data_IF_333596117855
#
_entry.id   IF_333596117855
#
_cell.length_a   1.000
_cell.length_b   1.000
_cell.length_c   1.000
_cell.angle_alpha   90.00
_cell.angle_beta   90.00
_cell.angle_gamma   90.00
#
_symmetry.space_group_name_H-M   'P 1'
#
loop_
_entity.id
_entity.type
_entity.pdbx_description
1 polymer ?
#
# COMPACT_ATOMS: atom_id res chain seq x y z
N UNK A 1 -15.91 10.82 88.99
CA UNK A 1 -16.67 10.13 87.15
C UNK A 1 -17.99 9.54 87.33
N UNK A 2 -19.09 10.09 87.13
CA UNK A 2 -20.32 9.21 87.14
C UNK A 2 -20.65 7.83 86.33
N UNK A 3 -20.51 6.54 86.66
CA UNK A 3 -20.97 5.66 86.31
C UNK A 3 -21.79 5.64 84.58
N UNK A 4 -22.74 6.61 84.85
CA UNK A 4 -23.82 6.99 83.65
C UNK A 4 -23.26 7.44 82.66
N UNK A 5 -22.14 8.42 82.76
CA UNK A 5 -21.30 8.71 81.69
C UNK A 5 -20.73 8.21 81.22
N UNK A 6 -19.64 7.71 82.05
CA UNK A 6 -18.88 6.16 81.26
C UNK A 6 -19.47 5.30 80.44
N UNK A 7 -20.41 4.63 80.61
CA UNK A 7 -21.55 3.73 79.67
C UNK A 7 -22.06 4.71 79.18
N UNK A 8 -22.91 6.02 79.13
CA UNK A 8 -23.15 6.68 77.43
C UNK A 8 -22.17 6.71 76.39
N UNK A 9 -20.41 7.10 77.27
CA UNK A 9 -19.76 7.21 76.47
C UNK A 9 -18.86 5.98 75.73
N UNK A 10 -18.85 5.01 76.41
CA UNK A 10 -18.90 3.45 75.62
C UNK A 10 -19.81 3.22 74.36
N UNK A 11 -21.27 3.75 74.73
CA UNK A 11 -22.05 3.31 73.73
C UNK A 11 -22.08 4.14 72.01
N UNK A 12 -21.60 5.48 72.57
CA UNK A 12 -21.13 6.48 71.53
C UNK A 12 -19.92 5.96 70.99
N UNK A 13 -18.80 5.76 71.77
CA UNK A 13 -17.77 4.63 71.16
C UNK A 13 -17.97 3.66 70.35
N UNK A 14 -18.87 2.66 70.85
CA UNK A 14 -18.94 1.81 70.19
C UNK A 14 -20.40 1.44 68.71
N UNK A 15 -20.85 2.53 68.81
CA UNK A 15 -21.65 2.94 67.34
C UNK A 15 -20.79 3.62 66.42
N UNK A 16 -19.90 4.28 67.31
CA UNK A 16 -19.11 5.16 66.13
C UNK A 16 -18.14 3.79 65.26
N UNK A 17 -17.73 2.84 66.02
CA UNK A 17 -16.84 2.09 65.53
C UNK A 17 -17.67 0.69 64.91
N UNK A 18 -18.67 0.69 65.17
CA UNK A 18 -19.62 -0.40 64.40
C UNK A 18 -19.95 0.08 62.99
N UNK A 19 -20.24 1.33 62.70
CA UNK A 19 -20.47 2.33 61.66
C UNK A 19 -19.02 2.21 60.95
N UNK A 20 -17.50 2.58 61.54
CA UNK A 20 -16.67 2.64 60.85
C UNK A 20 -16.10 1.24 60.35
N UNK A 21 -16.56 0.00 61.35
CA UNK A 21 -16.07 -1.46 60.74
C UNK A 21 -17.18 -1.72 59.22
N UNK A 22 -18.63 -1.36 59.38
CA UNK A 22 -19.27 -1.77 58.46
C UNK A 22 -18.99 -0.81 56.81
N UNK A 23 -17.89 0.17 57.32
CA UNK A 23 -17.36 1.13 56.45
C UNK A 23 -15.64 0.22 55.80
N UNK A 24 -15.89 0.57 56.44
CA UNK A 24 -13.71 -0.33 55.83
C UNK A 24 -14.25 -1.84 55.47
N UNK A 25 -15.01 -2.59 56.54
CA UNK A 25 -15.44 -4.12 55.99
C UNK A 25 -15.81 -3.73 54.28
N UNK A 26 -16.69 -3.04 53.80
CA UNK A 26 -17.46 -3.11 52.69
C UNK A 26 -16.13 -1.99 51.75
N UNK A 27 -15.54 -0.93 52.63
CA UNK A 27 -14.33 -0.46 51.67
C UNK A 27 -13.25 -1.04 51.36
N UNK A 28 -13.15 -2.05 51.90
CA UNK A 28 -12.04 -2.90 51.63
C UNK A 28 -12.50 -3.48 50.57
N UNK A 29 -13.22 -4.45 50.41
CA UNK A 29 -14.11 -5.12 49.33
C UNK A 29 -14.33 -4.65 47.95
N UNK A 30 -14.52 -3.20 48.25
CA UNK A 30 -14.61 -2.42 47.36
C UNK A 30 -13.56 -2.15 46.29
N UNK A 31 -12.22 -1.49 47.26
CA UNK A 31 -10.37 -1.66 46.88
C UNK A 31 -10.19 -2.70 46.13
N UNK A 32 -10.20 -3.86 46.73
CA UNK A 32 -10.20 -4.97 46.13
C UNK A 32 -10.84 -5.07 44.69
N UNK A 33 -12.00 -5.02 44.79
CA UNK A 33 -12.85 -5.24 43.50
C UNK A 33 -12.46 -4.01 42.23
N UNK A 34 -11.74 -2.92 43.21
CA UNK A 34 -11.01 -1.39 42.27
C UNK A 34 -9.87 -1.88 41.38
N UNK A 35 -9.12 -2.25 42.27
CA UNK A 35 -7.53 -2.74 42.10
C UNK A 35 -7.75 -4.14 40.95
N UNK A 36 -8.94 -5.36 40.98
CA UNK A 36 -9.30 -6.15 39.94
C UNK A 36 -9.15 -5.59 38.38
N UNK A 37 -9.97 -4.48 38.77
CA UNK A 37 -10.94 -4.21 37.38
C UNK A 37 -9.52 -3.25 36.92
N UNK A 38 -8.95 -2.69 37.39
CA UNK A 38 -7.84 -1.92 36.87
C UNK A 38 -6.37 -2.88 36.06
N UNK A 39 -6.51 -3.99 36.78
CA UNK A 39 -5.53 -5.19 36.08
C UNK A 39 -6.17 -5.70 35.42
N UNK A 40 -7.57 -6.29 35.31
CA UNK A 40 -8.24 -6.60 33.83
C UNK A 40 -7.92 -5.89 32.90
N UNK A 41 -8.22 -4.13 33.18
CA UNK A 41 -8.25 -3.01 32.36
C UNK A 41 -6.73 -2.66 31.55
N UNK A 42 -5.67 -3.09 32.46
CA UNK A 42 -4.37 -3.29 32.22
C UNK A 42 -3.92 -3.94 31.40
N UNK A 43 -4.30 -5.22 31.52
CA UNK A 43 -4.40 -6.75 31.05
C UNK A 43 -4.54 -6.81 29.51
N UNK A 44 -6.05 -6.11 29.45
CA UNK A 44 -6.88 -6.22 28.09
C UNK A 44 -6.02 -4.83 27.44
N UNK A 45 -5.76 -3.86 27.78
CA UNK A 45 -5.05 -3.23 26.57
C UNK A 45 -3.54 -2.91 26.74
N UNK A 46 -2.86 -3.93 27.36
CA UNK A 46 -1.69 -4.61 26.89
C UNK A 46 -1.71 -5.44 26.05
N UNK A 47 -2.76 -6.44 26.15
CA UNK A 47 -2.87 -7.50 24.94
C UNK A 47 -3.78 -6.69 23.56
N UNK A 48 -4.52 -5.37 23.55
CA UNK A 48 -4.55 -4.98 22.56
C UNK A 48 -3.41 -3.68 22.06
N UNK A 49 -2.80 -3.36 22.35
CA UNK A 49 -1.35 -2.61 22.25
C UNK A 49 -0.47 -4.04 21.69
N UNK A 50 -0.41 -5.09 21.79
CA UNK A 50 0.20 -6.23 21.41
C UNK A 50 -0.30 -6.44 20.35
N UNK A 51 -1.73 -6.54 19.93
CA UNK A 51 -2.07 -6.97 19.18
C UNK A 51 -2.32 -5.68 17.82
N UNK A 52 -2.31 -4.71 18.54
CA UNK A 52 -1.99 -3.32 17.20
C UNK A 52 -0.44 -3.25 17.09
N UNK A 53 0.63 -3.98 17.98
CA UNK A 53 1.83 -3.64 17.18
C UNK A 53 1.98 -5.02 16.42
N UNK A 54 1.36 -6.09 16.45
CA UNK A 54 1.27 -7.18 15.71
C UNK A 54 0.64 -6.81 14.36
N UNK A 55 -0.13 -5.87 14.43
CA UNK A 55 -1.47 -5.46 13.40
C UNK A 55 -0.40 -4.24 12.73
N UNK A 56 0.57 -3.87 13.10
CA UNK A 56 1.66 -2.87 12.59
C UNK A 56 2.72 -3.64 12.52
N UNK A 57 2.95 -4.50 12.80
CA UNK A 57 4.25 -5.42 12.25
C UNK A 57 3.95 -6.49 10.56
N UNK A 58 2.91 -6.96 10.59
CA UNK A 58 1.81 -7.02 9.73
C UNK A 58 0.88 -5.55 9.55
N UNK A 59 1.98 -4.90 8.97
CA UNK A 59 1.07 -3.58 8.40
C UNK A 59 -0.63 -4.25 7.40
N UNK A 60 -1.40 -3.64 7.63
CA UNK A 60 -2.40 -3.19 6.78
C UNK A 60 -1.56 -3.01 5.62
N UNK A 61 -0.66 -3.42 5.25
CA UNK A 61 -0.16 -3.55 4.04
C UNK A 61 -1.75 -4.26 2.64
N UNK A 62 -2.69 -3.68 2.01
CA UNK A 62 -3.22 -4.13 1.15
C UNK A 62 -2.33 -4.50 0.19
N UNK A 63 -1.89 -5.99 0.01
CA UNK A 63 -1.10 -6.86 -0.51
C UNK A 63 -2.03 -7.34 -1.78
N UNK A 64 -1.67 -6.14 -2.69
CA UNK A 64 -2.16 -6.68 -3.93
C UNK A 64 -1.30 -7.49 -4.38
N UNK A 65 -1.42 -8.74 -4.41
CA UNK A 65 -0.48 -10.30 -4.66
C UNK A 65 -1.38 -10.12 -6.17
N UNK A 66 -0.54 -9.26 -7.07
CA UNK A 66 -0.40 -9.87 -8.90
C UNK A 66 0.23 -11.65 -8.37
N UNK A 67 -0.17 -12.33 -8.21
CA UNK A 67 -0.03 -13.55 -9.24
C UNK A 67 -0.13 -14.04 -10.36
N UNK A 68 1.18 -14.30 -10.88
CA UNK A 68 1.22 -14.44 -11.94
C UNK A 68 0.08 -15.40 -12.90
N UNK A 69 0.14 -16.53 -12.10
CA UNK A 69 -1.03 -17.21 -12.08
C UNK A 69 -2.54 -17.07 -12.58
N UNK A 70 -2.98 -15.94 -12.72
CA UNK A 70 -4.40 -15.32 -12.81
C UNK A 70 -4.20 -14.57 -14.09
N UNK A 71 -2.93 -14.23 -14.67
CA UNK A 71 -2.83 -13.97 -15.76
C UNK A 71 -3.01 -14.69 -16.86
N UNK A 72 -2.34 -16.08 -16.54
CA UNK A 72 -2.29 -16.97 -17.48
C UNK A 72 -3.35 -17.82 -18.47
N UNK A 73 -4.53 -17.44 -17.37
CA UNK A 73 -5.79 -18.17 -17.54
C UNK A 73 -6.72 -17.07 -18.67
N UNK A 74 -6.08 -15.45 -18.48
CA UNK A 74 -6.94 -14.47 -19.02
C UNK A 74 -6.22 -14.06 -20.43
N UNK A 75 -5.99 -15.34 -21.14
CA UNK A 75 -5.46 -15.65 -22.49
C UNK A 75 -4.12 -14.80 -22.92
N UNK A 76 -3.47 -14.16 -22.47
CA UNK A 76 -2.19 -13.36 -22.71
C UNK A 76 -0.92 -14.38 -22.72
N UNK A 77 -0.46 -14.65 -24.17
CA UNK A 77 0.33 -15.84 -24.45
C UNK A 77 1.58 -15.63 -23.27
N UNK A 78 1.33 -16.58 -22.73
CA UNK A 78 3.16 -17.29 -21.97
C UNK A 78 4.21 -15.99 -21.09
N UNK A 79 3.56 -14.93 -20.35
CA UNK A 79 4.29 -13.64 -20.35
C UNK A 79 5.30 -14.54 -19.37
N UNK A 80 6.64 -14.52 -19.61
CA UNK A 80 7.79 -14.99 -18.47
C UNK A 80 8.26 -13.88 -17.48
N UNK A 81 8.26 -13.58 -16.45
CA UNK A 81 8.58 -12.30 -15.38
C UNK A 81 9.99 -12.91 -15.71
N UNK A 82 10.39 -14.01 -15.22
CA UNK A 82 12.08 -14.15 -15.50
C UNK A 82 12.86 -14.06 -16.50
N UNK A 83 12.36 -13.99 -17.72
CA UNK A 83 13.22 -14.31 -19.44
C UNK A 83 13.00 -12.07 -19.31
N UNK A 84 12.03 -11.55 -19.25
CA UNK A 84 11.78 -10.17 -18.65
C UNK A 84 12.88 -9.70 -18.08
N UNK A 85 13.13 -10.20 -16.46
CA UNK A 85 14.49 -9.76 -15.50
C UNK A 85 15.28 -9.94 -16.31
N UNK A 86 15.69 -11.22 -16.58
CA UNK A 86 16.91 -11.32 -17.01
C UNK A 86 17.43 -10.60 -18.35
N UNK A 87 16.49 -9.94 -19.17
CA UNK A 87 16.76 -8.96 -20.14
C UNK A 87 17.33 -7.68 -20.09
N UNK A 88 16.59 -6.99 -18.80
CA UNK A 88 16.65 -5.82 -17.91
C UNK A 88 18.04 -6.33 -17.20
N UNK A 89 18.08 -7.19 -16.43
CA UNK A 89 19.34 -7.27 -15.74
C UNK A 89 21.26 -7.74 -16.74
N UNK A 90 20.40 -7.96 -17.91
CA UNK A 90 21.75 -8.03 -19.13
C UNK A 90 21.94 -7.16 -20.02
N UNK A 91 21.16 -5.64 -19.93
CA UNK A 91 21.49 -4.69 -20.39
C UNK A 91 20.97 -4.40 -22.25
N UNK A 92 20.01 -5.75 -22.17
CA UNK A 92 20.61 -6.38 -23.80
C UNK A 92 18.91 -6.09 -23.84
N UNK A 93 18.71 -4.82 -24.06
CA UNK A 93 17.54 -4.07 -24.92
C UNK A 93 17.57 -3.75 -26.69
N UNK A 94 18.52 -4.66 -26.76
CA UNK A 94 18.97 -5.32 -28.11
C UNK A 94 17.88 -5.73 -28.98
N UNK A 95 17.02 -5.04 -28.97
CA UNK A 95 15.60 -5.71 -30.15
C UNK A 95 16.54 -5.73 -31.08
N UNK A 96 16.96 -7.13 -31.84
CA UNK A 96 17.62 -6.55 -33.65
C UNK A 96 16.59 -5.81 -34.25
N UNK A 97 16.67 -4.96 -34.23
CA UNK A 97 16.02 -4.20 -35.26
C UNK A 97 16.07 -4.70 -36.85
N UNK A 98 14.90 -5.72 -36.69
CA UNK A 98 14.75 -6.22 -38.25
C UNK A 98 15.07 -5.11 -38.81
N UNK A 99 15.72 -5.49 -40.27
CA UNK A 99 15.62 -4.88 -41.43
C UNK A 99 14.48 -4.28 -42.02
N UNK A 100 13.01 -4.93 -42.00
CA UNK A 100 11.95 -5.28 -42.09
C UNK A 100 11.07 -3.80 -41.27
N UNK A 101 11.41 -3.88 -39.99
CA UNK A 101 10.72 -3.16 -39.14
C UNK A 101 11.66 -1.97 -39.24
N UNK A 102 12.50 -1.27 -39.55
CA UNK A 102 13.19 -0.09 -39.91
C UNK A 102 12.72 -0.03 -41.12
N UNK A 103 12.91 -0.26 -42.67
CA UNK A 103 11.35 -0.33 -43.59
C UNK A 103 10.40 0.00 -43.48
N UNK A 104 9.19 -0.72 -42.14
CA UNK A 104 8.62 -0.19 -41.76
C UNK A 104 8.16 1.30 -41.48
N UNK A 105 9.35 1.47 -40.35
CA UNK A 105 9.25 2.89 -39.47
C UNK A 105 9.11 3.99 -40.62
N UNK A 106 10.08 3.53 -41.52
CA UNK A 106 10.33 4.80 -42.82
C UNK A 106 8.65 4.83 -43.51
N UNK A 107 8.67 3.63 -43.75
CA UNK A 107 6.79 3.91 -44.32
C UNK A 107 5.73 4.68 -44.09
N UNK A 108 6.08 4.49 -42.25
CA UNK A 108 4.89 5.14 -41.73
C UNK A 108 5.10 6.52 -41.31
N UNK A 109 6.19 6.98 -41.32
CA UNK A 109 6.94 8.37 -41.25
C UNK A 109 6.48 8.86 -42.27
N UNK A 110 6.79 8.07 -43.24
CA UNK A 110 6.17 8.73 -45.20
C UNK A 110 8.09 9.05 -45.25
N UNK A 111 8.68 8.81 -45.19
CA UNK A 111 11.05 8.72 -45.39
C UNK A 111 11.24 7.92 -46.22
N UNK A 112 11.47 9.07 -47.82
CA UNK A 112 11.64 7.99 -48.89
C UNK A 112 13.09 8.13 -48.99
N UNK A 113 13.78 8.56 -47.83
CA UNK A 113 15.53 8.87 -48.11
C UNK A 113 15.78 8.17 -46.34
N UNK A 114 16.80 8.08 -45.82
CA UNK A 114 17.39 8.17 -44.37
C UNK A 114 17.27 9.56 -43.76
N UNK A 115 16.36 9.48 -42.64
CA UNK A 115 16.02 10.90 -42.02
C UNK A 115 17.06 11.43 -41.22
N UNK A 116 17.43 12.40 -40.95
CA UNK A 116 17.77 13.27 -40.08
C UNK A 116 17.22 13.09 -38.57
N UNK A 117 17.70 13.08 -37.64
CA UNK A 117 17.24 13.16 -36.08
C UNK A 117 15.96 14.09 -35.81
N UNK A 118 16.71 15.45 -36.62
CA UNK A 118 15.71 16.52 -36.02
C UNK A 118 13.96 16.01 -37.03
N UNK A 119 13.98 15.91 -38.33
CA UNK A 119 13.06 15.63 -38.88
C UNK A 119 12.34 14.35 -38.60
N UNK A 120 12.80 13.39 -37.70
CA UNK A 120 11.91 11.91 -37.27
C UNK A 120 11.76 12.96 -36.42
N UNK A 121 12.24 14.12 -35.50
CA UNK A 121 11.58 14.35 -33.99
C UNK A 121 10.48 15.63 -34.80
N UNK A 122 10.41 16.35 -35.70
CA UNK A 122 9.24 16.78 -36.57
C UNK A 122 8.39 16.58 -36.52
N UNK A 123 8.61 14.97 -37.57
CA UNK A 123 7.53 14.40 -38.25
C UNK A 123 6.70 13.88 -36.87
N UNK A 124 7.53 13.31 -35.90
CA UNK A 124 6.39 12.92 -34.70
C UNK A 124 5.39 13.74 -34.23
N UNK A 125 6.32 14.25 -34.00
CA UNK A 125 5.37 16.07 -33.16
C UNK A 125 4.13 16.19 -34.32
N UNK A 126 4.07 15.89 -35.57
CA UNK A 126 3.06 16.10 -36.56
C UNK A 126 2.17 15.01 -36.21
N UNK A 127 2.89 14.14 -36.33
CA UNK A 127 1.69 12.52 -36.51
C UNK A 127 1.18 12.26 -34.95
N UNK A 128 1.77 12.62 -33.77
CA UNK A 128 1.16 12.25 -32.40
C UNK A 128 0.29 13.50 -31.93
N UNK A 129 0.25 14.66 -32.76
CA UNK A 129 -1.02 15.38 -32.86
C UNK A 129 -1.95 14.76 -33.69
N UNK A 130 -1.46 14.48 -34.48
CA UNK A 130 -2.97 13.98 -35.08
C UNK A 130 -3.55 12.51 -34.76
N UNK A 131 -2.54 11.74 -33.77
CA UNK A 131 -2.80 10.13 -33.34
C UNK A 131 -3.40 10.53 -31.77
N UNK A 132 -3.56 11.90 -31.40
CA UNK A 132 -3.59 11.79 -29.94
C UNK A 132 -5.26 11.35 -30.01
N UNK A 133 -5.39 10.22 -28.67
CA UNK A 133 -6.39 10.00 -27.83
C UNK A 133 -7.26 11.12 -27.26
N UNK A 134 -7.10 12.10 -27.10
CA UNK A 134 -8.28 12.72 -27.09
C UNK A 134 -8.85 13.92 -28.25
N UNK A 135 -8.34 13.45 -29.16
CA UNK A 135 -8.62 13.97 -30.76
C UNK A 135 -9.45 12.60 -31.49
N UNK A 136 -8.89 11.06 -31.04
CA UNK A 136 -9.47 10.17 -32.03
C UNK A 136 -9.79 9.09 -31.29
N UNK A 137 -11.06 8.10 -30.89
CA UNK A 137 -11.18 7.29 -30.08
C UNK A 137 -10.71 5.96 -30.08
N UNK A 138 -9.50 6.31 -31.35
CA UNK A 138 -8.66 5.06 -31.81
C UNK A 138 -7.21 5.11 -31.32
N UNK A 139 -6.73 6.33 -30.65
CA UNK A 139 -5.56 6.69 -30.78
C UNK A 139 -4.22 6.28 -30.02
N UNK A 140 -5.09 5.69 -29.01
CA UNK A 140 -3.98 5.01 -28.11
C UNK A 140 -3.14 3.60 -29.07
N UNK A 141 -3.95 3.00 -29.83
CA UNK A 141 -2.81 2.35 -31.12
C UNK A 141 -1.97 2.84 -31.20
N UNK A 142 -2.45 4.16 -32.67
CA UNK A 142 -1.66 4.21 -33.61
C UNK A 142 -0.49 5.09 -32.58
N UNK A 143 -0.58 6.01 -31.24
CA UNK A 143 0.49 6.26 -30.66
C UNK A 143 1.30 5.77 -30.14
N UNK A 144 1.50 4.21 -29.75
CA UNK A 144 1.79 3.33 -29.31
C UNK A 144 2.76 2.64 -30.51
N UNK A 145 2.27 2.73 -31.25
CA UNK A 145 3.18 1.81 -32.84
C UNK A 145 3.88 3.29 -33.16
N UNK A 146 3.69 4.58 -33.43
CA UNK A 146 4.55 6.14 -33.10
C UNK A 146 5.55 6.21 -32.30
N UNK A 147 5.13 5.71 -31.14
CA UNK A 147 6.44 5.78 -30.37
C UNK A 147 7.34 4.34 -30.06
N UNK A 148 6.84 3.53 -30.87
CA UNK A 148 7.67 2.29 -30.85
C UNK A 148 8.94 2.44 -32.66
N UNK A 149 8.19 3.04 -33.64
CA UNK A 149 9.19 3.65 -34.88
C UNK A 149 9.89 4.51 -34.42
N UNK A 150 9.43 5.74 -33.87
CA UNK A 150 10.28 6.60 -33.17
C UNK A 150 11.87 6.04 -32.74
N UNK A 151 11.25 5.37 -32.10
CA UNK A 151 12.82 5.17 -31.21
C UNK A 151 13.18 4.17 -31.83
N UNK A 152 13.08 3.16 -33.07
CA UNK A 152 13.46 2.30 -34.17
C UNK A 152 14.66 2.99 -34.71
N UNK A 153 13.75 4.43 -35.66
CA UNK A 153 14.37 5.17 -36.56
C UNK A 153 15.62 6.31 -35.80
N UNK A 154 15.26 6.72 -34.22
CA UNK A 154 16.42 7.30 -33.89
C UNK A 154 17.57 6.49 -33.20
N UNK A 155 17.37 5.38 -33.19
CA UNK A 155 18.63 4.23 -32.68
C UNK A 155 19.29 4.19 -33.85
N UNK A 156 18.51 3.95 -35.05
CA UNK A 156 19.31 3.43 -36.66
C UNK A 156 20.06 5.09 -37.14
N UNK A 157 19.41 6.01 -36.71
CA UNK A 157 19.60 7.31 -37.34
C UNK A 157 20.66 7.95 -35.70
N UNK A 158 21.17 7.78 -34.81
CA UNK A 158 21.59 8.32 -33.97
C UNK A 158 22.49 9.26 -33.42
#
# INVERSE_FOLDING_TARGET
>A
MNLAQLISSLIKWAIFFGILYLIFTNFGTFLIILFVLISIAYFAFYQFKKKLREASQEGTHFKFTFNGQDFSQAGANNFNFNDFQEQFRNGNFQNPTSFSELEEAKDFFGFSQDPTKEEIKKRYKELARKYHPDINDHGDELMQKLNHYKDILLKAFS
#
